data_IF_400420361520
#
_entry.id   IF_400420361520
#
_cell.length_a   1.000
_cell.length_b   1.000
_cell.length_c   1.000
_cell.angle_alpha   90.00
_cell.angle_beta   90.00
_cell.angle_gamma   90.00
#
_symmetry.space_group_name_H-M   'P 1'
#
loop_
_entity.id
_entity.type
_entity.pdbx_description
1 polymer ?
#
# COMPACT_ATOMS: atom_id res chain seq x y z
N UNK A 1 7.95 -40.25 53.23
CA UNK A 1 9.53 -40.59 53.36
C UNK A 1 10.19 -39.65 51.63
N UNK A 2 10.66 -38.55 52.04
CA UNK A 2 11.81 -38.35 51.31
C UNK A 2 11.10 -37.55 49.73
N UNK A 3 11.00 -36.29 49.69
CA UNK A 3 12.21 -35.24 49.50
C UNK A 3 13.15 -35.66 48.89
N UNK A 4 13.52 -34.94 47.56
CA UNK A 4 14.46 -34.51 46.67
C UNK A 4 14.38 -32.97 46.21
N UNK A 5 14.80 -32.10 46.40
CA UNK A 5 14.70 -30.31 46.23
C UNK A 5 16.32 -31.19 44.99
N UNK A 6 15.93 -30.30 44.09
CA UNK A 6 17.07 -30.05 43.02
C UNK A 6 17.34 -29.07 43.04
N UNK A 7 17.85 -27.69 43.75
CA UNK A 7 18.43 -26.56 43.02
C UNK A 7 19.38 -26.34 41.96
N UNK A 8 19.18 -26.44 40.74
CA UNK A 8 19.47 -26.24 39.74
C UNK A 8 19.81 -25.03 39.23
N UNK A 9 20.96 -24.45 39.54
CA UNK A 9 21.46 -23.07 39.26
C UNK A 9 21.55 -23.32 37.95
N UNK A 10 20.70 -22.87 36.75
CA UNK A 10 21.37 -22.97 35.07
C UNK A 10 21.89 -21.61 34.87
N UNK A 11 23.04 -21.57 34.80
CA UNK A 11 23.75 -20.17 33.97
C UNK A 11 24.09 -21.05 32.52
N UNK A 12 23.28 -20.43 31.68
CA UNK A 12 23.92 -20.82 30.26
C UNK A 12 22.27 -20.43 29.55
N UNK A 13 22.63 -18.96 28.57
CA UNK A 13 21.29 -18.70 27.95
C UNK A 13 20.86 -19.45 26.83
N UNK A 14 20.07 -20.66 27.29
CA UNK A 14 19.61 -21.52 26.15
C UNK A 14 18.02 -20.14 25.58
N UNK A 15 18.12 -19.48 24.20
CA UNK A 15 17.17 -19.26 23.83
C UNK A 15 15.72 -19.51 24.09
N UNK A 16 14.67 -19.03 23.97
CA UNK A 16 13.37 -20.14 24.15
C UNK A 16 13.46 -20.50 22.59
N UNK A 17 13.22 -21.94 22.89
CA UNK A 17 13.08 -22.54 21.52
C UNK A 17 11.48 -22.50 21.44
N UNK A 18 10.55 -21.86 20.88
CA UNK A 18 9.69 -21.41 19.89
C UNK A 18 9.30 -22.87 19.07
N UNK A 19 9.27 -23.58 19.77
CA UNK A 19 9.02 -25.05 19.09
C UNK A 19 7.46 -25.75 19.11
N UNK A 20 7.43 -25.28 17.81
CA UNK A 20 6.10 -26.67 17.40
C UNK A 20 5.39 -26.78 18.41
N UNK A 21 4.35 -26.50 19.11
CA UNK A 21 2.74 -26.99 19.54
C UNK A 21 1.28 -26.78 19.07
N UNK A 22 1.30 -26.58 17.56
CA UNK A 22 0.24 -26.02 17.20
C UNK A 22 -0.07 -27.29 16.73
N UNK A 23 -0.51 -28.58 17.11
CA UNK A 23 -1.27 -29.73 16.80
C UNK A 23 -2.49 -29.38 17.14
N UNK A 24 -3.31 -28.90 15.89
CA UNK A 24 -5.05 -29.11 16.08
C UNK A 24 -5.61 -28.00 15.35
N UNK A 25 -5.26 -26.95 15.29
CA UNK A 25 -6.25 -25.93 14.99
C UNK A 25 -5.81 -24.67 13.50
N UNK A 26 -4.52 -25.55 12.90
CA UNK A 26 -3.71 -24.61 12.26
C UNK A 26 -4.98 -24.06 10.89
N UNK A 27 -4.65 -22.99 10.52
CA UNK A 27 -5.14 -22.57 9.70
C UNK A 27 -4.86 -23.55 8.44
N UNK A 28 -5.55 -23.42 7.36
CA UNK A 28 -5.18 -24.49 5.94
C UNK A 28 -4.32 -23.77 5.41
N UNK A 29 -3.15 -24.57 4.86
CA UNK A 29 -2.22 -23.66 3.64
C UNK A 29 -2.71 -24.11 2.77
N UNK A 30 -2.77 -22.66 1.97
CA UNK A 30 -3.99 -23.53 0.78
C UNK A 30 -3.24 -22.02 -0.49
N UNK A 31 -3.12 -20.80 0.08
CA UNK A 31 -2.24 -20.15 -0.47
C UNK A 31 -0.83 -20.22 -1.58
N UNK A 32 -0.53 -20.08 -2.64
CA UNK A 32 0.42 -20.01 -3.33
C UNK A 32 1.06 -18.47 -4.09
N UNK A 33 2.32 -18.62 -4.71
CA UNK A 33 2.30 -17.04 -4.73
C UNK A 33 1.69 -16.16 -5.68
N UNK A 34 0.79 -16.93 -6.87
CA UNK A 34 -0.02 -15.90 -7.42
C UNK A 34 -1.24 -15.24 -6.32
N UNK A 35 -1.41 -16.02 -5.42
CA UNK A 35 -2.81 -14.98 -4.72
C UNK A 35 -2.28 -14.41 -3.70
N UNK A 36 -0.93 -14.66 -3.43
CA UNK A 36 -0.39 -14.01 -2.46
C UNK A 36 0.47 -12.49 -3.01
N UNK A 37 0.95 -12.59 -4.27
CA UNK A 37 0.98 -11.12 -5.11
C UNK A 37 -0.33 -10.54 -5.64
N UNK A 38 -1.53 -11.13 -5.92
CA UNK A 38 -2.85 -10.47 -6.00
C UNK A 38 -3.62 -9.68 -4.65
N UNK A 39 -3.44 -10.51 -3.83
CA UNK A 39 -4.09 -10.08 -2.29
C UNK A 39 -2.74 -8.69 -2.00
N UNK A 40 -1.55 -8.83 -2.46
CA UNK A 40 -0.58 -7.46 -1.88
C UNK A 40 -1.11 -6.33 -2.93
N UNK A 41 -1.25 -6.98 -4.02
CA UNK A 41 -1.86 -5.22 -5.04
C UNK A 41 -2.81 -5.07 -4.89
N UNK A 42 -3.84 -6.33 -4.29
CA UNK A 42 -5.44 -5.59 -3.52
C UNK A 42 -5.39 -5.03 -2.28
N UNK A 43 -4.36 -5.07 -1.56
CA UNK A 43 -4.13 -4.08 -0.71
C UNK A 43 -3.46 -2.80 -0.62
N UNK A 44 -2.25 -2.70 -1.76
CA UNK A 44 -2.11 -1.26 -1.94
C UNK A 44 -3.14 -0.72 -2.76
N UNK A 45 -3.98 -1.20 -2.58
CA UNK A 45 -4.92 -0.08 -4.02
C UNK A 45 -4.71 0.76 -5.10
N UNK A 46 -4.49 0.07 -6.32
CA UNK A 46 -4.24 0.64 -7.59
C UNK A 46 -4.47 1.65 -8.03
N UNK A 47 -5.10 2.49 -7.25
CA UNK A 47 -5.95 3.90 -7.49
C UNK A 47 -5.42 5.07 -6.64
N UNK A 48 -4.40 4.48 -5.24
CA UNK A 48 -3.93 5.38 -4.43
C UNK A 48 -3.12 6.63 -4.78
N UNK A 49 -2.43 6.42 -6.25
CA UNK A 49 -1.61 6.98 -6.97
C UNK A 49 -2.63 8.77 -7.26
N UNK A 50 -4.11 8.21 -7.25
CA UNK A 50 -4.59 9.15 -8.35
C UNK A 50 -5.01 10.45 -6.80
N UNK A 51 -5.26 9.73 -5.35
CA UNK A 51 -5.64 10.45 -4.48
C UNK A 51 -4.29 11.42 -3.87
N UNK A 52 -3.24 10.90 -4.16
CA UNK A 52 -1.33 11.64 -3.61
C UNK A 52 -1.28 12.89 -4.90
N UNK A 53 -1.87 12.15 -5.86
CA UNK A 53 -1.27 12.63 -7.13
C UNK A 53 -1.18 14.45 -7.21
N UNK A 54 -2.16 15.26 -6.59
CA UNK A 54 -1.96 16.67 -6.98
C UNK A 54 -1.04 17.51 -6.42
N UNK A 55 -1.44 16.77 -4.66
CA UNK A 55 -0.38 17.24 -3.58
C UNK A 55 0.92 16.86 -3.96
N UNK A 56 1.97 15.86 -4.81
CA UNK A 56 2.83 15.85 -4.93
C UNK A 56 2.92 16.10 -6.16
N UNK A 57 2.51 16.13 -6.91
CA UNK A 57 2.81 17.38 -8.17
C UNK A 57 2.99 18.62 -7.58
N UNK A 58 2.47 19.43 -7.33
CA UNK A 58 2.39 20.91 -6.70
C UNK A 58 3.53 20.70 -5.66
N UNK A 59 4.27 19.64 -4.63
CA UNK A 59 5.29 20.11 -4.46
C UNK A 59 6.52 19.26 -4.59
N UNK A 60 6.51 18.82 -6.40
CA UNK A 60 7.62 18.43 -6.96
C UNK A 60 7.69 19.26 -7.87
N UNK A 61 6.97 19.98 -8.31
CA UNK A 61 6.94 20.84 -9.47
C UNK A 61 6.62 19.69 -10.93
N UNK A 62 6.12 19.37 -10.92
CA UNK A 62 5.68 18.47 -11.23
C UNK A 62 6.44 16.62 -12.08
N UNK A 63 7.16 17.01 -10.78
CA UNK A 63 8.08 15.72 -11.36
C UNK A 63 7.86 14.38 -10.45
N UNK A 64 6.43 14.29 -10.68
CA UNK A 64 5.68 13.21 -10.05
C UNK A 64 6.51 11.76 -9.61
N UNK A 65 6.49 11.24 -10.95
CA UNK A 65 7.43 9.72 -12.20
C UNK A 65 8.69 9.82 -11.58
N UNK A 66 9.23 10.83 -11.34
CA UNK A 66 10.73 11.08 -10.44
C UNK A 66 10.76 10.58 -9.33
N UNK A 67 9.56 11.59 -8.36
CA UNK A 67 9.88 11.21 -6.71
C UNK A 67 8.65 9.52 -6.76
N UNK A 68 8.18 8.83 -7.53
CA UNK A 68 7.88 7.51 -7.38
C UNK A 68 9.08 6.52 -8.13
N UNK A 69 9.86 7.02 -8.71
CA UNK A 69 11.02 6.09 -8.60
C UNK A 69 12.34 5.97 -7.91
N UNK A 70 12.14 7.16 -7.04
CA UNK A 70 12.87 7.57 -5.65
C UNK A 70 11.96 6.55 -4.39
N UNK A 71 10.99 6.48 -4.59
CA UNK A 71 9.83 6.15 -3.37
C UNK A 71 10.14 4.48 -3.79
N UNK A 72 9.57 3.94 -4.67
CA UNK A 72 10.01 2.32 -5.28
C UNK A 72 11.79 1.83 -4.68
N UNK A 73 12.96 2.68 -4.98
CA UNK A 73 13.81 2.55 -4.78
C UNK A 73 14.11 2.38 -3.31
N UNK A 74 13.62 3.08 -2.62
CA UNK A 74 13.52 3.37 -0.87
C UNK A 74 12.73 1.99 -0.09
N UNK A 75 11.52 1.81 -1.11
CA UNK A 75 10.44 0.72 -0.80
C UNK A 75 11.37 -0.47 -0.60
N UNK A 76 12.38 -0.92 -1.98
CA UNK A 76 12.77 -2.00 -2.26
C UNK A 76 13.39 -2.53 -0.96
N UNK A 77 14.31 -1.97 -0.89
CA UNK A 77 15.05 -1.93 1.24
C UNK A 77 14.26 -2.17 2.01
N UNK A 78 13.19 -1.64 2.40
CA UNK A 78 12.42 -2.17 3.04
C UNK A 78 11.33 -3.50 2.81
N UNK A 79 11.12 -3.71 1.67
CA UNK A 79 11.03 -4.89 0.99
C UNK A 79 11.66 -6.64 0.61
N UNK A 80 12.86 -5.83 0.70
CA UNK A 80 14.01 -6.90 0.66
C UNK A 80 14.27 -7.28 2.75
N UNK A 81 14.05 -6.21 3.40
CA UNK A 81 14.33 -6.68 4.92
C UNK A 81 13.18 -7.44 5.26
N UNK A 82 11.88 -7.18 5.01
CA UNK A 82 10.88 -7.84 5.44
C UNK A 82 10.51 -9.55 4.44
N UNK A 83 11.83 -9.65 3.47
CA UNK A 83 11.87 -10.65 3.30
C UNK A 83 13.08 -11.80 3.91
N UNK A 84 14.06 -10.87 4.53
CA UNK A 84 14.56 -11.48 5.17
C UNK A 84 14.10 -11.96 6.54
N UNK A 85 13.25 -11.71 6.65
CA UNK A 85 12.58 -11.66 7.72
C UNK A 85 12.04 -12.57 8.25
N UNK A 86 10.99 -13.07 7.20
CA UNK A 86 9.95 -13.90 6.50
C UNK A 86 10.89 -15.24 6.35
N UNK A 87 11.59 -14.99 5.98
CA UNK A 87 12.46 -16.27 5.87
C UNK A 87 13.14 -17.07 7.38
N UNK A 88 13.29 -15.78 8.02
CA UNK A 88 13.96 -16.23 9.71
C UNK A 88 12.39 -16.72 10.73
N UNK A 89 11.73 -15.64 10.39
CA UNK A 89 10.61 -15.94 11.04
C UNK A 89 9.44 -16.21 10.37
N UNK A 90 8.55 -17.61 9.87
CA UNK A 90 7.63 -17.27 9.03
C UNK A 90 6.63 -17.10 9.85
N UNK A 91 6.04 -16.62 10.44
CA UNK A 91 4.92 -16.51 10.99
C UNK A 91 3.96 -14.49 10.97
N UNK A 92 2.82 -15.11 11.38
CA UNK A 92 2.11 -13.54 10.88
C UNK A 92 2.60 -12.74 12.41
N UNK A 93 2.32 -11.57 11.68
CA UNK A 93 2.15 -10.80 12.93
C UNK A 93 3.18 -9.02 12.26
N UNK A 94 3.57 -9.35 11.32
CA UNK A 94 4.55 -7.89 10.27
C UNK A 94 5.38 -7.49 11.57
N UNK A 95 5.75 -6.43 10.89
CA UNK A 95 6.77 -5.62 11.77
C UNK A 95 6.37 -5.86 13.15
N UNK A 96 5.32 -5.83 14.03
CA UNK A 96 5.44 -6.19 15.44
C UNK A 96 6.20 -7.49 15.93
N UNK A 97 5.73 -8.79 14.98
CA UNK A 97 6.14 -9.96 15.61
C UNK A 97 8.29 -9.72 15.25
N UNK A 98 8.62 -9.29 14.39
CA UNK A 98 9.97 -9.08 13.71
C UNK A 98 10.47 -8.23 14.75
N UNK A 99 10.23 -7.37 14.81
CA UNK A 99 10.72 -6.38 16.14
C UNK A 99 10.82 -6.35 17.42
N UNK A 100 9.72 -7.54 18.02
CA UNK A 100 9.82 -7.82 18.87
C UNK A 100 10.91 -8.82 19.43
N UNK A 101 10.87 -9.89 18.08
CA UNK A 101 11.41 -10.85 17.84
C UNK A 101 13.62 -10.49 18.14
N UNK A 102 13.47 -8.99 17.40
CA UNK A 102 15.10 -8.85 17.05
C UNK A 102 15.46 -7.94 18.12
N UNK A 103 14.22 -7.08 18.94
CA UNK A 103 14.80 -5.92 19.73
C UNK A 103 14.13 -5.93 20.58
N UNK A 104 13.13 -6.84 20.96
CA UNK A 104 12.64 -7.23 22.21
C UNK A 104 11.39 -6.66 22.39
N UNK A 105 10.64 -6.81 23.97
CA UNK A 105 9.26 -6.72 24.03
C UNK A 105 9.07 -4.83 24.08
N UNK A 106 9.38 -4.00 24.80
CA UNK A 106 9.26 -2.93 24.24
C UNK A 106 9.71 -2.25 22.86
N UNK A 107 10.33 -2.61 22.06
CA UNK A 107 10.54 -1.80 20.89
C UNK A 107 9.48 -2.73 20.15
N UNK A 108 9.23 -3.56 20.22
CA UNK A 108 7.93 -4.46 19.67
C UNK A 108 6.52 -3.81 19.73
N UNK A 109 6.57 -3.54 21.34
CA UNK A 109 5.38 -2.40 21.78
C UNK A 109 5.50 -1.38 20.96
N UNK A 110 6.23 -0.91 20.60
CA UNK A 110 6.26 0.74 19.71
C UNK A 110 6.03 0.71 18.43
N UNK A 111 6.56 -0.74 17.40
CA UNK A 111 5.78 -0.87 16.77
C UNK A 111 4.78 -1.28 16.27
N UNK A 112 4.20 -2.01 16.94
CA UNK A 112 2.66 -2.70 17.20
C UNK A 112 1.86 -1.51 17.50
N UNK A 113 2.42 -0.72 17.93
CA UNK A 113 1.57 0.46 18.70
C UNK A 113 0.95 1.53 17.05
N UNK A 114 2.52 1.62 16.62
CA UNK A 114 2.02 2.32 15.54
C UNK A 114 1.86 1.72 14.29
N UNK A 115 1.36 0.35 14.06
CA UNK A 115 0.59 -0.76 13.18
C UNK A 115 -0.88 -0.57 13.38
N UNK A 116 -1.04 -0.30 15.04
CA UNK A 116 -2.71 0.27 15.24
C UNK A 116 -2.87 1.37 14.77
N UNK A 117 -2.43 2.21 14.54
CA UNK A 117 -2.09 3.87 14.30
C UNK A 117 -2.84 3.70 13.00
N UNK A 118 -1.74 3.46 12.34
CA UNK A 118 -2.26 2.97 10.76
C UNK A 118 -3.46 2.08 10.40
N UNK A 119 -3.73 1.20 10.89
CA UNK A 119 -4.97 0.75 11.03
C UNK A 119 -5.98 1.58 11.44
N UNK A 120 -5.97 2.02 12.18
CA UNK A 120 -7.27 3.28 12.38
C UNK A 120 -7.21 4.10 11.92
N UNK A 121 -6.30 4.88 11.48
CA UNK A 121 -6.27 6.34 10.83
C UNK A 121 -7.01 6.16 9.17
N UNK A 122 -5.90 4.94 8.54
CA UNK A 122 -5.62 4.49 7.04
C UNK A 122 -7.80 4.48 6.78
N UNK A 123 -8.38 3.84 7.01
CA UNK A 123 -9.55 3.86 7.23
C UNK A 123 -10.67 4.67 7.23
N UNK A 124 -10.19 5.72 8.49
CA UNK A 124 -11.06 7.53 8.50
C UNK A 124 -10.33 8.39 7.33
N UNK A 125 -8.89 8.03 6.85
CA UNK A 125 -8.61 9.12 5.67
C UNK A 125 -9.59 8.53 4.37
N UNK A 126 -9.62 7.02 3.85
CA UNK A 126 -10.34 6.24 3.23
C UNK A 126 -11.64 7.16 2.98
N UNK A 127 -12.63 6.99 4.14
CA UNK A 127 -13.60 7.42 4.51
C UNK A 127 -14.19 9.12 4.09
N UNK A 128 -13.42 10.10 4.20
CA UNK A 128 -13.18 11.17 3.85
C UNK A 128 -12.68 11.74 2.19
N UNK A 129 -11.96 10.80 2.02
CA UNK A 129 -11.73 10.69 0.58
C UNK A 129 -13.00 10.32 -0.17
N UNK A 130 -13.50 9.28 0.05
CA UNK A 130 -15.16 8.85 -0.48
C UNK A 130 -16.46 10.14 -0.59
N UNK A 131 -16.02 10.99 0.92
CA UNK A 131 -17.11 12.21 1.09
C UNK A 131 -16.66 13.25 0.15
N UNK A 132 -15.09 13.32 -0.20
CA UNK A 132 -14.74 14.35 -1.11
C UNK A 132 -15.21 14.04 -2.42
N UNK A 133 -14.95 13.08 -2.95
CA UNK A 133 -15.06 12.77 -4.63
C UNK A 133 -16.54 12.77 -4.61
N UNK A 134 -17.07 11.84 -3.80
CA UNK A 134 -18.93 11.69 -4.10
C UNK A 134 -19.18 13.19 -3.87
N UNK A 135 -19.20 14.14 -2.94
CA UNK A 135 -19.34 15.26 -2.91
C UNK A 135 -19.25 16.57 -4.48
N UNK A 136 -17.94 16.12 -4.62
CA UNK A 136 -17.94 16.86 -6.33
C UNK A 136 -19.02 16.23 -6.85
N UNK A 137 -18.62 15.31 -7.31
CA UNK A 137 -19.53 14.25 -8.19
C UNK A 137 -21.11 14.69 -8.06
N UNK A 138 -21.78 14.71 -6.48
CA UNK A 138 -22.70 15.02 -6.30
C UNK A 138 -23.08 16.28 -5.68
N UNK A 139 -22.85 17.43 -5.60
CA UNK A 139 -22.89 18.58 -5.21
C UNK A 139 -24.32 18.84 -3.99
N UNK A 140 -25.53 18.35 -4.77
CA UNK A 140 -27.05 18.86 -4.08
C UNK A 140 -26.58 18.01 -2.79
N UNK A 141 -25.69 17.03 -2.63
CA UNK A 141 -25.66 15.97 -1.46
C UNK A 141 -24.34 16.93 -0.36
N UNK A 142 -24.37 16.59 0.56
CA UNK A 142 -23.39 17.20 2.01
C UNK A 142 -22.69 16.07 1.83
N UNK A 143 -21.10 15.86 1.68
CA UNK A 143 -19.95 14.86 2.12
C UNK A 143 -20.35 13.62 3.24
N UNK A 144 -20.67 14.43 4.44
CA UNK A 144 -20.91 13.44 5.30
C UNK A 144 -21.67 12.58 4.99
N UNK A 145 -22.91 12.61 4.29
CA UNK A 145 -24.05 11.69 3.83
C UNK A 145 -22.95 10.77 3.52
N UNK A 146 -22.50 10.58 2.61
CA UNK A 146 -21.41 10.26 1.87
C UNK A 146 -20.86 9.43 2.64
N UNK A 147 -19.90 10.18 3.44
CA UNK A 147 -19.43 9.65 4.75
C UNK A 147 -19.87 8.41 5.44
N UNK A 148 -20.98 8.52 6.03
CA UNK A 148 -21.79 8.13 7.25
C UNK A 148 -22.48 6.50 6.30
N UNK A 149 -22.71 6.80 5.34
CA UNK A 149 -23.03 5.70 4.04
C UNK A 149 -22.05 4.55 3.72
N UNK A 150 -20.82 5.30 3.54
CA UNK A 150 -19.65 4.36 3.44
C UNK A 150 -19.24 3.24 4.32
N UNK A 151 -19.41 4.11 5.70
CA UNK A 151 -19.31 3.48 7.15
C UNK A 151 -19.88 2.74 6.81
N UNK A 152 -21.71 2.64 7.32
CA UNK A 152 -22.89 2.13 7.24
C UNK A 152 -22.57 0.59 6.76
N UNK A 153 -22.15 0.90 5.32
CA UNK A 153 -22.48 0.07 3.92
C UNK A 153 -20.87 -1.43 4.32
N UNK A 154 -19.87 -0.35 4.63
CA UNK A 154 -18.32 -1.67 4.98
C UNK A 154 -19.01 -2.24 5.97
N UNK A 155 -19.36 -1.51 7.18
CA UNK A 155 -20.36 -2.21 8.72
C UNK A 155 -20.84 -2.91 8.46
N UNK A 156 -21.61 -3.42 7.74
CA UNK A 156 -22.80 -4.05 7.17
C UNK A 156 -22.04 -5.19 6.51
N UNK A 157 -21.46 -4.90 5.43
CA UNK A 157 -20.47 -6.13 4.82
C UNK A 157 -19.89 -6.91 5.61
N UNK A 158 -19.12 -6.33 6.97
CA UNK A 158 -18.32 -6.91 7.83
C UNK A 158 -18.78 -8.20 8.49
N UNK A 159 -19.98 -7.53 8.95
CA UNK A 159 -20.89 -8.49 10.09
C UNK A 159 -21.41 -9.52 8.95
N UNK A 160 -21.77 -9.28 8.20
CA UNK A 160 -22.36 -10.29 7.03
C UNK A 160 -21.06 -11.52 6.76
N UNK A 161 -19.88 -11.31 7.09
CA UNK A 161 -19.22 -11.88 6.92
C UNK A 161 -17.74 -11.75 5.84
N UNK A 162 -16.72 -12.67 6.52
CA UNK A 162 -15.38 -12.09 5.34
C UNK A 162 -15.28 -13.13 3.61
N UNK A 163 -16.21 -13.37 3.68
CA UNK A 163 -16.04 -14.16 2.67
C UNK A 163 -17.56 -13.30 1.44
N UNK A 164 -18.13 -12.69 2.04
CA UNK A 164 -18.93 -11.15 1.03
C UNK A 164 -17.63 -9.81 1.30
N UNK A 165 -17.03 -9.84 2.16
CA UNK A 165 -16.05 -8.66 2.16
C UNK A 165 -14.99 -8.94 1.21
N UNK A 166 -14.65 -10.45 0.82
CA UNK A 166 -13.07 -10.83 -0.07
C UNK A 166 -13.86 -10.98 -1.44
N UNK A 167 -14.80 -11.13 -1.54
CA UNK A 167 -15.86 -11.38 -2.96
C UNK A 167 -16.01 -9.34 -3.70
N UNK A 168 -16.54 -8.66 -2.62
CA UNK A 168 -16.69 -7.53 -3.35
C UNK A 168 -15.61 -7.02 -2.95
N UNK A 169 -14.18 -7.37 -2.66
CA UNK A 169 -12.76 -6.37 -2.78
C UNK A 169 -12.50 -6.65 -4.28
N UNK A 170 -12.76 -8.22 -4.48
CA UNK A 170 -12.31 -8.93 -5.70
C UNK A 170 -12.89 -7.58 -6.78
N UNK A 171 -14.10 -7.53 -6.70
CA UNK A 171 -14.66 -7.38 -7.84
C UNK A 171 -14.37 -5.60 -7.86
N UNK A 172 -14.09 -4.68 -6.64
CA UNK A 172 -13.60 -3.64 -6.66
C UNK A 172 -12.01 -3.24 -7.07
N UNK A 173 -11.04 -4.10 -6.90
CA UNK A 173 -9.72 -4.16 -7.12
C UNK A 173 -9.82 -4.91 -8.97
N UNK A 174 -10.79 -5.56 -9.28
CA UNK A 174 -10.72 -5.60 -10.63
C UNK A 174 -11.10 -4.77 -11.21
N UNK A 175 -12.25 -3.62 -11.20
CA UNK A 175 -12.61 -2.81 -11.31
C UNK A 175 -11.49 -1.45 -11.40
N UNK A 176 -10.48 -1.46 -10.33
CA UNK A 176 -9.76 -0.45 -10.51
C UNK A 176 -9.01 -0.40 -11.18
N UNK A 177 -8.06 -2.12 -11.46
CA UNK A 177 -7.05 -2.29 -12.62
C UNK A 177 -7.94 -2.05 -14.73
N UNK A 178 -8.90 -2.44 -14.40
CA UNK A 178 -9.52 -1.93 -15.48
C UNK A 178 -9.81 -0.09 -15.83
N UNK A 179 -9.90 0.40 -14.54
CA UNK A 179 -9.97 1.71 -14.85
C UNK A 179 -8.75 2.19 -15.26
N UNK A 180 -7.99 1.94 -14.34
CA UNK A 180 -6.10 2.51 -14.58
C UNK A 180 -5.72 1.57 -16.74
N UNK A 181 -6.50 1.16 -17.05
CA UNK A 181 -6.01 0.56 -18.18
C UNK A 181 -6.94 1.19 -19.46
N UNK A 182 -8.06 1.72 -18.84
CA UNK A 182 -8.75 2.66 -19.39
C UNK A 182 -7.94 3.94 -19.17
N UNK A 183 -8.14 4.64 -18.13
CA UNK A 183 -7.30 5.78 -17.96
C UNK A 183 -6.09 5.98 -19.33
N UNK A 184 -5.12 4.83 -19.08
CA UNK A 184 -3.91 4.82 -20.33
C UNK A 184 -3.93 4.82 -21.27
N UNK A 185 -5.33 4.01 -22.36
CA UNK A 185 -5.57 3.80 -23.62
C UNK A 185 -6.45 5.22 -23.78
N UNK A 186 -7.01 6.07 -22.99
CA UNK A 186 -7.91 7.28 -23.12
C UNK A 186 -6.55 8.25 -23.45
N UNK A 187 -5.45 8.49 -22.05
CA UNK A 187 -4.04 9.13 -22.65
C UNK A 187 -3.65 9.06 -23.59
N UNK A 188 -3.03 7.83 -23.75
CA UNK A 188 -2.41 7.42 -25.03
C UNK A 188 -3.38 7.83 -26.41
N UNK A 189 -4.75 8.06 -26.14
CA UNK A 189 -5.43 8.52 -27.59
C UNK A 189 -5.25 9.99 -27.27
N UNK A 190 -5.27 10.69 -26.46
CA UNK A 190 -5.35 11.77 -26.30
C UNK A 190 -3.82 12.59 -26.80
N UNK A 191 -2.62 11.96 -26.21
CA UNK A 191 -1.05 12.19 -26.81
C UNK A 191 -0.86 12.23 -28.37
N UNK A 192 -1.62 11.28 -28.81
CA UNK A 192 -1.44 11.04 -30.09
C UNK A 192 -1.98 12.17 -31.33
N UNK A 193 -2.90 12.85 -30.43
CA UNK A 193 -3.25 14.12 -30.87
C UNK A 193 -2.29 15.09 -31.25
N UNK A 194 -1.08 15.13 -30.20
CA UNK A 194 -0.29 16.28 -29.50
C UNK A 194 0.99 16.41 -30.15
N UNK A 195 1.31 17.33 -31.54
CA UNK A 195 2.61 17.11 -32.56
C UNK A 195 3.96 16.91 -31.97
N UNK A 196 4.13 17.68 -30.66
CA UNK A 196 5.02 17.97 -30.17
C UNK A 196 4.83 17.58 -28.36
N UNK A 197 5.55 16.22 -27.94
CA UNK A 197 5.18 15.59 -26.78
C UNK A 197 6.47 15.74 -25.84
N UNK A 198 6.66 16.15 -24.83
CA UNK A 198 7.93 16.88 -23.79
C UNK A 198 8.00 15.21 -23.29
N UNK A 199 8.31 14.25 -23.40
CA UNK A 199 8.37 13.14 -23.05
C UNK A 199 9.18 13.16 -21.44
N UNK A 200 10.46 14.06 -21.39
CA UNK A 200 10.93 14.08 -19.57
C UNK A 200 10.07 15.11 -18.83
N UNK A 201 9.07 15.84 -19.38
CA UNK A 201 8.87 16.74 -18.49
C UNK A 201 8.04 15.99 -17.26
N UNK A 202 7.35 14.28 -17.34
CA UNK A 202 7.20 13.95 -15.78
C UNK A 202 8.36 13.59 -14.84
N UNK A 203 9.40 13.44 -15.45
CA UNK A 203 11.14 13.39 -14.70
C UNK A 203 11.52 14.59 -14.42
N UNK A 204 11.26 15.62 -15.15
CA UNK A 204 12.27 17.01 -15.07
C UNK A 204 11.45 18.36 -14.46
N UNK A 205 10.02 17.97 -14.81
CA UNK A 205 9.17 18.95 -14.04
C UNK A 205 9.01 20.42 -15.14
N UNK A 206 8.29 20.49 -14.46
CA UNK A 206 7.97 22.62 -14.73
C UNK A 206 9.02 23.30 -14.36
N UNK A 207 10.45 23.33 -13.86
CA UNK A 207 11.39 23.82 -12.93
C UNK A 207 10.80 25.02 -11.72
N UNK A 208 9.53 24.93 -11.66
CA UNK A 208 8.79 25.42 -10.66
C UNK A 208 9.41 24.95 -9.18
N UNK A 209 9.83 24.10 -8.97
CA UNK A 209 10.45 23.60 -7.64
C UNK A 209 11.90 22.60 -8.32
N UNK A 210 12.57 23.85 -8.16
CA UNK A 210 13.79 23.64 -8.25
C UNK A 210 14.82 22.48 -7.56
N UNK A 211 15.66 22.02 -7.81
CA UNK A 211 16.39 20.78 -6.40
C UNK A 211 15.94 19.95 -6.22
N UNK A 212 16.36 18.79 -5.07
CA UNK A 212 16.39 17.51 -4.58
C UNK A 212 15.67 17.60 -3.16
N UNK A 213 15.34 18.67 -2.65
CA UNK A 213 14.74 18.70 -1.18
C UNK A 213 13.08 18.62 -1.40
N UNK A 214 12.29 19.03 -2.32
CA UNK A 214 10.94 19.13 -2.91
C UNK A 214 10.97 17.54 -3.51
N UNK A 215 11.94 16.73 -4.30
CA UNK A 215 11.67 15.65 -4.78
C UNK A 215 12.15 14.53 -3.61
N UNK A 216 12.82 14.90 -2.88
CA UNK A 216 12.68 14.09 -1.76
C UNK A 216 11.06 14.08 -0.28
N UNK A 217 10.56 15.39 -0.06
CA UNK A 217 9.66 15.70 0.33
C UNK A 217 8.33 15.26 -0.46
N UNK A 218 8.11 14.94 -1.85
CA UNK A 218 7.24 14.47 -2.55
C UNK A 218 7.63 12.74 -2.58
N UNK A 219 8.84 12.28 -2.06
CA UNK A 219 8.64 10.67 -2.06
C UNK A 219 8.32 10.45 -0.86
N UNK A 220 8.68 11.42 -0.13
CA UNK A 220 8.04 11.05 1.75
C UNK A 220 6.59 10.54 1.48
N UNK A 221 6.15 11.56 0.69
CA UNK A 221 4.61 11.58 1.04
C UNK A 221 3.66 10.40 0.35
N UNK A 222 4.51 9.97 -0.71
CA UNK A 222 4.48 8.64 -1.91
C UNK A 222 4.43 7.20 -1.18
N UNK A 223 5.50 7.13 -0.17
CA UNK A 223 5.36 6.35 0.76
C UNK A 223 4.11 5.47 1.23
N UNK A 224 2.91 6.65 1.47
CA UNK A 224 1.85 6.51 1.57
C UNK A 224 1.22 5.21 0.53
N UNK A 225 1.33 5.27 -0.74
CA UNK A 225 0.92 4.37 -1.84
C UNK A 225 1.44 3.27 -1.53
N UNK A 226 2.49 3.01 -0.89
CA UNK A 226 3.39 1.69 -0.58
C UNK A 226 2.63 1.25 0.52
N UNK A 227 1.66 1.34 0.66
CA UNK A 227 1.03 1.04 2.47
C UNK A 227 0.43 -0.21 2.28
N UNK A 228 0.73 -1.52 2.45
CA UNK A 228 0.39 -2.97 2.38
C UNK A 228 1.03 -4.10 1.66
N UNK A 229 1.87 -3.72 1.44
CA UNK A 229 3.19 -5.03 0.82
C UNK A 229 3.73 -5.22 1.75
N UNK A 230 3.29 -5.19 3.37
CA UNK A 230 4.06 -6.12 4.26
C UNK A 230 3.08 -7.27 5.28
N UNK A 231 1.40 -6.30 4.39
CA UNK A 231 0.67 -6.98 4.76
C UNK A 231 0.42 -8.88 4.01
N UNK A 232 1.41 -8.82 3.08
CA UNK A 232 1.92 -10.32 2.78
C UNK A 232 2.00 -11.34 3.35
N UNK A 233 2.88 -10.91 4.49
CA UNK A 233 3.61 -11.51 5.35
C UNK A 233 2.91 -11.94 6.65
N UNK A 234 1.68 -11.00 6.86
CA UNK A 234 0.68 -11.97 7.65
C UNK A 234 -0.01 -12.99 7.69
N UNK A 235 -0.17 -13.30 5.96
CA UNK A 235 -0.47 -14.91 5.43
C UNK A 235 0.52 -16.00 5.21
N UNK A 236 1.63 -15.85 6.57
CA UNK A 236 2.66 -16.84 6.52
C UNK A 236 1.73 -18.22 6.97
N UNK A 237 0.97 -18.09 8.09
CA UNK A 237 0.08 -19.40 8.45
C UNK A 237 -0.59 -19.77 7.28
N UNK A 238 -1.39 -19.29 6.61
CA UNK A 238 -2.05 -20.39 5.38
C UNK A 238 -1.37 -20.16 3.93
N UNK A 239 0.12 -20.05 3.67
CA UNK A 239 1.01 -20.07 2.59
C UNK A 239 1.31 -21.65 2.75
N UNK A 240 1.78 -21.95 1.60
CA UNK A 240 2.20 -23.45 1.86
C UNK A 240 3.48 -23.71 1.68
N UNK A 241 4.28 -22.48 1.30
CA UNK A 241 5.54 -22.29 1.28
C UNK A 241 5.73 -20.91 1.57
N UNK A 242 6.04 -20.64 3.03
CA UNK A 242 6.19 -19.33 3.42
C UNK A 242 7.36 -18.74 3.23
N UNK A 243 8.76 -19.83 3.54
CA UNK A 243 9.86 -19.37 3.67
C UNK A 243 10.42 -19.01 1.84
N UNK A 244 9.57 -19.16 0.82
CA UNK A 244 9.85 -18.95 -0.60
C UNK A 244 8.71 -18.21 -1.23
N UNK A 245 7.52 -18.23 -0.82
CA UNK A 245 6.52 -17.39 -1.83
C UNK A 245 6.20 -16.15 -1.28
N UNK A 246 6.32 -16.14 0.00
CA UNK A 246 5.96 -14.87 0.89
C UNK A 246 6.76 -13.90 0.51
N UNK A 247 8.55 -13.96 0.28
CA UNK A 247 9.52 -13.02 0.10
C UNK A 247 9.11 -12.92 -1.09
N UNK A 248 9.10 -13.54 -2.25
CA UNK A 248 9.25 -13.30 -3.48
C UNK A 248 7.57 -12.58 -3.68
N UNK A 249 6.81 -12.59 -3.49
CA UNK A 249 5.26 -12.33 -3.25
C UNK A 249 5.20 -10.86 -2.62
N UNK A 250 6.40 -10.27 -1.79
CA UNK A 250 6.31 -9.38 -1.48
C UNK A 250 7.47 -8.23 -2.66
N UNK A 251 8.35 -8.66 -2.84
CA UNK A 251 9.27 -8.01 -4.01
C UNK A 251 8.11 -8.15 -5.20
N UNK A 252 7.81 -9.02 -5.94
CA UNK A 252 7.06 -8.59 -6.92
C UNK A 252 5.61 -7.79 -6.98
N UNK A 253 5.08 -7.93 -5.48
CA UNK A 253 4.06 -6.58 -5.40
C UNK A 253 4.68 -4.93 -5.46
N UNK A 254 5.37 -4.71 -4.62
CA UNK A 254 6.07 -3.62 -4.59
C UNK A 254 6.84 -3.05 -5.72
N UNK A 255 7.62 -3.80 -6.88
CA UNK A 255 7.70 -3.60 -8.07
C UNK A 255 6.74 -3.48 -8.97
N UNK A 256 5.97 -4.54 -9.10
CA UNK A 256 4.77 -4.16 -9.86
C UNK A 256 3.51 -3.12 -9.17
N UNK A 257 3.41 -2.95 -8.41
CA UNK A 257 2.58 -1.60 -7.88
C UNK A 257 3.70 -0.28 -8.08
N UNK A 258 4.79 -0.22 -7.83
CA UNK A 258 5.75 0.92 -8.04
C UNK A 258 5.86 1.41 -9.52
N UNK A 259 5.81 0.13 -10.36
CA UNK A 259 5.75 0.75 -11.35
C UNK A 259 4.23 0.93 -12.11
N UNK A 260 3.69 0.49 -11.82
CA UNK A 260 2.29 1.00 -11.86
C UNK A 260 1.55 2.22 -11.80
N UNK A 261 2.24 2.73 -10.46
CA UNK A 261 2.04 3.84 -9.96
C UNK A 261 3.01 5.03 -11.31
N UNK A 262 4.38 4.50 -11.43
CA UNK A 262 5.26 5.52 -12.39
C UNK A 262 4.55 5.65 -13.73
N UNK A 263 4.04 4.74 -13.59
CA UNK A 263 3.61 4.88 -15.45
C UNK A 263 2.11 5.70 -15.34
N UNK A 264 1.11 5.37 -14.63
CA UNK A 264 0.21 6.24 -14.01
C UNK A 264 0.08 7.67 -14.11
N UNK A 265 1.36 8.10 -13.18
CA UNK A 265 1.94 9.31 -13.31
C UNK A 265 2.77 10.10 -14.22
N UNK A 266 3.56 8.86 -14.72
CA UNK A 266 3.83 9.56 -16.05
C UNK A 266 2.69 10.03 -17.24
N UNK A 267 1.80 9.18 -17.02
CA UNK A 267 0.45 9.21 -18.36
C UNK A 267 -0.63 10.79 -17.76
N UNK A 268 -0.41 10.96 -16.18
CA UNK A 268 -1.20 12.36 -15.66
C UNK A 268 -0.43 13.27 -16.25
N UNK A 269 1.25 13.08 -16.06
CA UNK A 269 1.50 14.44 -16.03
C UNK A 269 1.69 14.74 -17.69
N UNK A 270 1.72 13.87 -18.79
CA UNK A 270 1.95 14.15 -20.04
C UNK A 270 -0.05 14.93 -20.60
N UNK A 271 -0.82 14.25 -20.03
CA UNK A 271 -2.18 14.81 -20.07
C UNK A 271 -2.26 16.12 -19.62
N UNK A 272 -1.99 16.48 -18.26
CA UNK A 272 -1.93 18.05 -17.84
C UNK A 272 -0.96 18.29 -17.45
N UNK A 273 -0.04 18.88 -18.33
CA UNK A 273 1.25 19.20 -18.02
C UNK A 273 2.06 20.43 -16.64
N UNK A 274 0.28 21.12 -16.28
CA UNK A 274 0.70 21.72 -15.00
C UNK A 274 0.98 21.08 -14.21
N UNK A 275 1.84 21.91 -12.82
CA UNK A 275 1.75 21.20 -11.23
C UNK A 275 0.92 22.37 -10.89
N UNK A 276 -0.36 23.33 -11.07
CA UNK A 276 -1.29 23.66 -10.10
C UNK A 276 -2.66 23.52 -10.61
N UNK A 277 -3.11 22.95 -9.31
CA UNK A 277 -4.38 22.61 -9.73
C UNK A 277 -6.11 23.35 -8.87
N UNK A 278 -6.55 23.59 -9.52
CA UNK A 278 -7.75 24.54 -8.93
C UNK A 278 -7.89 24.27 -7.41
N UNK A 279 -7.96 23.00 -6.72
CA UNK A 279 -7.62 21.67 -5.63
C UNK A 279 -6.83 20.63 -5.92
N UNK A 280 -5.64 20.73 -5.02
CA UNK A 280 -4.41 19.34 -5.02
C UNK A 280 -5.10 18.17 -4.72
N UNK A 281 -6.55 18.26 -3.95
CA UNK A 281 -7.15 17.07 -3.42
C UNK A 281 -7.74 16.21 -3.86
N UNK A 282 -8.18 16.92 -5.20
CA UNK A 282 -9.01 16.60 -6.32
C UNK A 282 -8.39 16.37 -7.59
N UNK A 283 -7.32 16.41 -7.80
CA UNK A 283 -6.57 16.84 -8.78
C UNK A 283 -6.88 16.13 -10.44
N UNK A 284 -7.23 14.85 -9.68
CA UNK A 284 -7.21 13.13 -10.24
C UNK A 284 -8.30 13.41 -11.15
N UNK A 285 -9.65 14.94 -10.81
CA UNK A 285 -10.91 14.71 -11.69
C UNK A 285 -10.26 15.88 -12.54
N UNK A 286 -9.45 16.59 -12.56
CA UNK A 286 -8.91 17.86 -13.75
C UNK A 286 -8.33 16.84 -14.65
N UNK A 287 -7.51 16.16 -14.37
CA UNK A 287 -6.60 14.95 -15.21
C UNK A 287 -7.23 14.31 -16.49
N UNK A 288 -8.37 13.48 -15.38
CA UNK A 288 -9.32 13.21 -16.02
C UNK A 288 -9.92 13.74 -17.10
N UNK A 289 -10.62 14.90 -16.48
CA UNK A 289 -11.64 15.60 -17.69
C UNK A 289 -10.31 15.95 -19.45
N UNK A 290 -9.15 16.12 -18.48
CA UNK A 290 -7.94 16.30 -19.67
C UNK A 290 -7.92 15.10 -20.58
N UNK A 291 -8.26 14.83 -20.54
CA UNK A 291 -7.91 12.99 -21.01
C UNK A 291 -9.17 12.67 -22.27
N UNK A 292 -10.06 13.20 -21.57
CA UNK A 292 -11.49 13.45 -22.14
C UNK A 292 -12.80 12.46 -21.50
#
# INVERSE_FOLDING_TARGET
MASQHNNGILIGGKRPEYVHSAQGTGLRRILGLPALVFFGLVYMVPLTMFTTYGVVTEITGGRTASAYLITLAAMLFTAFSYSFMVKKYPIAGSAYSYTSLSFGPCVGFLAGWSLLLDYLFLPMINYLLIGLFLNIAFPMVPAWVFVLAAIGLVTVLNVIGISSVAGMSNVIVGAQFVFAVVFVAMAVKHLAGIPSLDLSLPFVGDGSQPGFAPLMAGAAVLCLSFLGFDAVSTLAEETRDPQRDIPRAIVITTVGAGLLFTVLAVFSQLVFPGSVFQDAESAANEVMLAAG
#
